data_IF_938645520636
#
_entry.id   IF_938645520636
#
_cell.length_a   1.000
_cell.length_b   1.000
_cell.length_c   1.000
_cell.angle_alpha   90.00
_cell.angle_beta   90.00
_cell.angle_gamma   90.00
#
_symmetry.space_group_name_H-M   'P 1'
#
loop_
_entity.id
_entity.type
_entity.pdbx_description
1 polymer ?
#
# COMPACT_ATOMS: atom_id res chain seq x y z
N UNK A 1 -0.82 -4.04 29.38
CA UNK A 1 -2.01 -3.68 28.49
C UNK A 1 -1.59 -4.11 27.44
N UNK A 2 -2.56 -5.28 26.62
CA UNK A 2 -2.42 -5.97 25.21
C UNK A 2 -2.86 -4.99 24.63
N UNK A 3 -1.52 -4.68 23.36
CA UNK A 3 -1.82 -3.77 22.22
C UNK A 3 -2.68 -3.91 21.11
N UNK A 4 -3.88 -3.18 20.84
CA UNK A 4 -4.52 -3.68 19.88
C UNK A 4 -4.13 -4.97 18.90
N UNK A 5 -5.15 -5.96 18.22
CA UNK A 5 -4.37 -6.86 17.34
C UNK A 5 -4.46 -5.60 16.47
N UNK A 6 -3.10 -5.71 15.70
CA UNK A 6 -3.09 -4.93 14.03
C UNK A 6 -2.71 -5.85 13.10
N UNK A 7 -3.74 -6.67 12.37
CA UNK A 7 -3.92 -7.93 11.54
C UNK A 7 -2.77 -7.57 10.11
N UNK A 8 -2.81 -6.15 9.83
CA UNK A 8 -1.68 -5.75 9.18
C UNK A 8 -1.11 -4.51 8.98
N UNK A 9 0.21 -4.46 8.31
CA UNK A 9 0.85 -3.08 7.89
C UNK A 9 0.67 -2.59 7.00
N UNK A 10 -0.31 -1.93 6.28
CA UNK A 10 -0.01 -0.92 5.00
C UNK A 10 0.68 -0.77 4.68
N UNK A 11 1.34 -0.61 3.72
CA UNK A 11 2.52 0.51 2.66
C UNK A 11 2.22 1.07 1.67
N UNK A 12 2.20 2.23 1.06
CA UNK A 12 2.14 3.19 0.13
C UNK A 12 4.01 3.61 -0.22
N UNK A 13 4.39 2.76 -1.30
CA UNK A 13 5.44 3.13 -1.67
C UNK A 13 5.20 4.42 -3.03
N UNK A 14 5.34 5.13 -2.70
CA UNK A 14 5.37 6.54 -3.67
C UNK A 14 6.65 7.30 -3.99
N UNK A 15 6.86 7.89 -5.20
CA UNK A 15 7.69 8.26 -5.74
C UNK A 15 8.68 9.38 -4.45
N UNK A 16 8.04 10.38 -4.09
CA UNK A 16 8.42 11.33 -2.82
C UNK A 16 8.55 10.59 -1.68
N UNK A 17 7.26 9.80 -0.53
CA UNK A 17 7.15 9.23 0.34
C UNK A 17 6.69 7.91 0.08
N UNK A 18 6.93 7.27 1.56
CA UNK A 18 6.43 6.03 1.89
C UNK A 18 5.53 6.12 2.87
N UNK A 19 4.38 5.92 2.99
CA UNK A 19 3.28 6.05 3.79
C UNK A 19 2.90 4.76 4.38
N UNK A 20 3.16 4.47 5.71
CA UNK A 20 2.66 3.57 6.64
C UNK A 20 1.78 3.42 7.94
N UNK A 21 0.70 2.63 7.82
CA UNK A 21 -0.32 2.79 8.52
C UNK A 21 -0.51 1.17 9.52
N UNK A 22 -0.64 0.82 10.97
CA UNK A 22 -0.94 -0.66 10.70
C UNK A 22 -2.82 -0.19 10.56
N UNK A 23 -3.40 -1.62 10.69
CA UNK A 23 -4.89 -1.67 10.32
C UNK A 23 -5.08 -2.86 11.03
N UNK A 24 -6.25 -3.25 10.88
CA UNK A 24 -7.01 -4.22 11.65
C UNK A 24 -8.00 -4.43 10.18
N UNK A 25 -9.02 -5.67 10.29
CA UNK A 25 -10.02 -5.21 9.10
C UNK A 25 -11.00 -4.53 9.55
N UNK A 26 -11.27 -3.68 10.49
CA UNK A 26 -12.28 -2.23 10.48
C UNK A 26 -11.53 -1.15 11.27
N UNK A 27 -10.74 -1.01 10.53
CA UNK A 27 -10.05 0.14 11.13
C UNK A 27 -8.16 0.54 11.00
N UNK A 28 -7.89 1.85 10.01
CA UNK A 28 -6.86 2.18 9.91
C UNK A 28 -6.14 2.85 11.04
N UNK A 29 -4.97 2.76 11.73
CA UNK A 29 -4.50 3.48 12.26
C UNK A 29 -3.89 4.60 11.86
N UNK A 30 -2.95 5.46 12.84
CA UNK A 30 -2.45 6.62 12.39
C UNK A 30 -1.47 6.45 11.31
N UNK A 31 -1.55 6.93 10.17
CA UNK A 31 -0.45 7.02 9.06
C UNK A 31 0.93 7.81 9.76
N UNK A 32 1.79 6.90 9.20
CA UNK A 32 3.65 7.59 9.70
C UNK A 32 3.71 7.53 7.89
N UNK A 33 4.44 9.20 7.85
CA UNK A 33 5.21 8.87 6.20
C UNK A 33 6.47 9.11 6.63
N UNK A 34 7.28 8.63 5.79
CA UNK A 34 8.99 9.20 5.04
C UNK A 34 9.07 9.09 4.23
N UNK A 35 10.31 9.92 3.60
CA UNK A 35 10.91 10.16 2.69
C UNK A 35 11.21 8.91 2.05
N UNK A 36 10.41 8.44 0.71
CA UNK A 36 10.84 7.33 -0.50
C UNK A 36 12.73 7.13 -0.37
N UNK A 37 13.32 8.07 -0.44
CA UNK A 37 14.93 8.08 -0.58
C UNK A 37 15.50 7.04 0.90
N UNK A 38 14.74 7.51 1.55
CA UNK A 38 15.49 7.54 3.08
C UNK A 38 15.02 5.61 3.59
N UNK A 39 14.06 5.11 3.09
CA UNK A 39 13.14 3.90 2.63
C UNK A 39 14.31 2.81 2.91
N UNK A 40 14.17 2.22 4.09
CA UNK A 40 15.57 1.08 4.27
C UNK A 40 15.08 -0.24 5.02
N UNK A 41 15.56 -1.23 4.85
CA UNK A 41 14.89 -2.77 5.44
C UNK A 41 14.60 -2.43 7.13
N UNK A 42 15.74 -1.74 7.37
CA UNK A 42 15.75 -1.27 9.05
C UNK A 42 14.66 -0.45 10.11
N UNK A 43 14.31 0.54 8.80
CA UNK A 43 13.30 1.50 9.34
C UNK A 43 11.70 0.81 9.26
N UNK A 44 11.83 -0.29 8.32
CA UNK A 44 10.79 -1.29 8.23
C UNK A 44 10.73 -1.95 9.64
N UNK A 45 11.87 -2.77 10.11
CA UNK A 45 11.79 -3.91 10.36
C UNK A 45 11.89 -3.16 12.14
N UNK A 46 12.02 -1.68 12.27
CA UNK A 46 11.62 -0.77 13.49
C UNK A 46 10.39 -0.44 13.73
N UNK A 47 9.68 -0.18 12.80
CA UNK A 47 8.26 -0.14 12.52
C UNK A 47 7.80 -1.33 12.88
N UNK A 48 8.22 -2.80 12.57
CA UNK A 48 7.12 -3.64 13.00
C UNK A 48 7.33 -4.01 14.39
N UNK A 49 8.59 -4.05 15.05
CA UNK A 49 8.52 -4.32 16.27
C UNK A 49 7.75 -4.24 17.22
N UNK A 50 7.38 -5.58 17.88
CA UNK A 50 6.34 -5.99 18.93
C UNK A 50 4.80 -6.01 18.06
N UNK A 51 5.18 -6.42 16.39
CA UNK A 51 3.89 -6.26 15.94
C UNK A 51 4.22 -8.15 14.83
N UNK A 52 4.84 -9.14 15.57
CA UNK A 52 5.33 -10.21 14.58
C UNK A 52 4.13 -11.07 13.83
N UNK A 53 2.93 -10.74 14.22
CA UNK A 53 1.66 -11.28 13.54
C UNK A 53 1.34 -10.40 12.38
N UNK A 54 1.92 -9.19 12.25
CA UNK A 54 1.07 -8.46 10.97
C UNK A 54 1.38 -8.88 9.82
N UNK A 55 0.69 -9.06 8.74
CA UNK A 55 0.42 -9.11 7.27
C UNK A 55 1.34 -8.00 6.39
N UNK A 56 2.20 -7.69 5.45
CA UNK A 56 2.05 -6.77 4.93
C UNK A 56 1.83 -6.70 3.58
N UNK A 57 1.04 -5.03 3.58
CA UNK A 57 0.08 -5.32 2.63
C UNK A 57 0.58 -4.00 1.79
N UNK A 58 1.36 -4.26 0.53
CA UNK A 58 2.18 -3.25 0.03
C UNK A 58 1.50 -2.39 -1.35
N UNK A 59 1.17 -1.18 -1.47
CA UNK A 59 1.37 -0.47 -2.75
C UNK A 59 2.82 0.08 -3.23
N UNK A 60 3.15 -0.15 -4.02
CA UNK A 60 4.36 0.03 -4.60
C UNK A 60 4.68 0.59 -6.23
N UNK A 61 4.58 1.43 -6.40
CA UNK A 61 4.84 2.39 -7.95
C UNK A 61 6.54 2.45 -7.79
N UNK A 62 7.30 2.27 -6.83
CA UNK A 62 8.99 2.30 -6.58
C UNK A 62 9.69 1.23 -6.91
N UNK A 63 10.21 0.31 -8.09
CA UNK A 63 10.47 -1.43 -7.97
C UNK A 63 11.89 -1.13 -6.73
N UNK A 64 12.60 -0.56 -7.42
CA UNK A 64 14.13 -0.20 -6.53
C UNK A 64 13.94 -0.11 -4.90
N UNK A 65 13.31 0.23 -4.23
CA UNK A 65 12.60 -0.25 -2.85
C UNK A 65 12.13 -1.43 -2.52
N UNK A 66 11.37 -2.09 -3.00
CA UNK A 66 10.49 -3.38 -2.98
C UNK A 66 11.82 -4.32 -2.46
N UNK A 67 12.97 -4.28 -2.71
CA UNK A 67 13.33 -5.55 -2.21
C UNK A 67 13.95 -4.97 -0.62
N UNK A 68 13.51 -3.63 0.60
CA UNK A 68 14.01 -3.31 1.42
C UNK A 68 12.65 -3.62 2.53
N UNK A 69 11.39 -4.11 1.35
CA UNK A 69 10.23 -4.15 2.15
C UNK A 69 10.58 -5.66 2.39
N UNK A 70 10.84 -6.65 1.04
CA UNK A 70 11.02 -7.95 1.46
C UNK A 70 11.84 -8.05 2.23
N UNK A 71 12.70 -7.54 2.24
CA UNK A 71 14.34 -8.12 3.38
C UNK A 71 13.39 -7.88 4.84
N UNK A 72 12.66 -6.52 5.02
CA UNK A 72 12.35 -6.11 6.55
C UNK A 72 11.30 -7.26 6.47
N UNK A 73 10.60 -7.97 5.89
CA UNK A 73 9.39 -8.50 6.13
C UNK A 73 9.89 -9.78 6.68
N UNK A 74 11.26 -10.60 6.44
CA UNK A 74 11.49 -11.79 6.45
C UNK A 74 10.46 -12.77 6.45
N UNK A 75 9.94 -13.46 7.33
CA UNK A 75 9.02 -14.60 7.27
C UNK A 75 7.55 -14.12 7.05
N UNK A 76 7.19 -13.00 7.30
CA UNK A 76 5.96 -12.57 6.89
C UNK A 76 5.40 -13.11 5.96
N UNK A 77 4.26 -12.67 6.02
CA UNK A 77 3.56 -12.75 4.65
C UNK A 77 2.82 -11.36 4.06
N UNK A 78 3.53 -11.14 2.80
CA UNK A 78 3.46 -10.00 1.87
C UNK A 78 2.51 -10.09 1.06
N UNK A 79 1.33 -8.65 0.95
CA UNK A 79 0.64 -8.77 -0.52
C UNK A 79 1.06 -7.91 -0.89
N UNK A 80 1.76 -7.88 -2.70
CA UNK A 80 1.59 -6.65 -3.19
C UNK A 80 0.50 -6.81 -4.25
N UNK A 81 0.14 -5.64 -4.12
CA UNK A 81 -0.95 -4.98 -5.12
C UNK A 81 -0.56 -5.01 -5.98
N UNK A 82 -1.28 -5.58 -7.19
CA UNK A 82 -1.11 -5.79 -8.64
C UNK A 82 -2.35 -5.89 -9.25
N UNK A 83 -2.29 -5.43 -11.13
CA UNK A 83 -3.45 -5.86 -11.34
C UNK A 83 -4.09 -6.99 -11.56
N UNK A 84 -3.10 -8.23 -11.23
CA UNK A 84 -3.67 -9.84 -10.91
C UNK A 84 -4.39 -9.74 -9.53
N UNK A 85 -4.06 -8.97 -8.57
CA UNK A 85 -5.06 -8.98 -7.26
C UNK A 85 -6.10 -9.29 -7.62
N UNK A 86 -7.05 -10.05 -6.47
CA UNK A 86 -8.47 -9.93 -6.44
C UNK A 86 -9.14 -8.93 -6.26
N UNK A 87 -9.70 -8.36 -7.51
CA UNK A 87 -10.43 -6.96 -7.05
C UNK A 87 -11.40 -6.45 -7.21
N UNK A 88 -12.13 -5.79 -7.12
CA UNK A 88 -13.81 -5.25 -6.83
C UNK A 88 -13.80 -4.77 -8.42
N UNK A 89 -13.17 -4.03 -9.39
CA UNK A 89 -13.04 -3.66 -10.30
C UNK A 89 -12.29 -3.85 -11.36
N UNK A 90 -13.02 -3.92 -13.11
CA UNK A 90 -12.44 -4.34 -14.01
C UNK A 90 -11.05 -3.48 -14.37
N UNK A 91 -10.03 -3.76 -14.97
CA UNK A 91 -8.82 -2.71 -15.25
C UNK A 91 -9.06 -2.75 -17.13
N UNK A 92 -9.29 -1.69 -17.10
CA UNK A 92 -9.26 -1.39 -18.33
C UNK A 92 -8.12 -0.74 -19.09
N UNK A 93 -7.29 -1.00 -19.48
CA UNK A 93 -5.66 -0.41 -19.40
C UNK A 93 -5.37 -0.97 -21.11
N UNK A 94 -4.74 -0.73 -21.73
CA UNK A 94 -4.24 -1.27 -22.91
C UNK A 94 -3.03 -2.41 -22.26
N UNK A 95 -2.42 -2.52 -21.41
CA UNK A 95 -1.66 -2.78 -20.40
C UNK A 95 -1.61 -3.29 -19.10
N UNK A 96 -2.56 -4.20 -18.93
CA UNK A 96 -3.24 -3.70 -17.33
C UNK A 96 -1.86 -4.01 -16.54
N UNK A 97 -0.57 -4.58 -16.93
CA UNK A 97 0.65 -4.71 -16.03
C UNK A 97 1.49 -3.37 -15.85
N UNK A 98 1.24 -2.33 -16.51
CA UNK A 98 1.56 -1.15 -16.60
C UNK A 98 1.09 0.06 -15.65
N UNK A 99 -0.24 -0.39 -15.02
CA UNK A 99 -0.81 0.84 -13.91
C UNK A 99 0.05 0.81 -12.74
N UNK A 100 -0.09 1.47 -12.02
CA UNK A 100 0.28 2.26 -10.81
C UNK A 100 -0.37 1.78 -9.87
N UNK A 101 0.14 0.88 -9.05
CA UNK A 101 -0.12 -0.07 -8.17
C UNK A 101 -1.20 0.89 -6.83
N UNK A 102 -0.44 2.05 -6.70
CA UNK A 102 -1.30 3.56 -6.32
C UNK A 102 -2.89 3.51 -7.24
N UNK A 103 -3.01 4.25 -8.35
CA UNK A 103 -4.18 4.14 -9.13
C UNK A 103 -5.05 2.92 -8.84
N UNK A 104 -4.56 1.55 -8.54
CA UNK A 104 -5.52 0.43 -8.67
C UNK A 104 -5.86 0.67 -7.09
N UNK A 105 -5.06 1.16 -6.23
CA UNK A 105 -5.56 1.11 -4.61
C UNK A 105 -7.00 2.42 -4.95
N UNK A 106 -7.01 3.54 -5.42
CA UNK A 106 -7.87 4.38 -5.69
C UNK A 106 -8.77 3.85 -6.54
N UNK A 107 -9.12 3.31 -7.16
CA UNK A 107 -10.12 2.72 -8.15
C UNK A 107 -10.76 1.92 -7.27
N UNK A 108 -9.99 0.75 -6.51
CA UNK A 108 -10.61 -0.36 -5.14
C UNK A 108 -11.60 0.45 -4.29
N UNK A 109 -10.54 1.31 -4.03
CA UNK A 109 -10.98 2.12 -2.63
C UNK A 109 -12.50 2.96 -3.39
N UNK A 110 -12.60 3.55 -4.28
CA UNK A 110 -13.79 4.59 -4.90
C UNK A 110 -14.83 3.51 -4.67
N UNK A 111 -14.80 2.23 -5.51
CA UNK A 111 -15.57 1.32 -6.00
C UNK A 111 -16.27 0.83 -4.59
N UNK A 112 -15.63 0.78 -3.70
CA UNK A 112 -15.96 0.29 -2.60
C UNK A 112 -16.52 1.30 -1.63
N UNK A 113 -16.13 2.12 -1.19
CA UNK A 113 -16.39 3.60 -0.49
C UNK A 113 -17.91 4.37 -0.80
N UNK A 114 -17.25 4.85 -2.26
CA UNK A 114 -18.56 5.52 -2.96
C UNK A 114 -19.30 5.07 -4.28
N UNK A 115 -19.13 3.70 -4.39
CA UNK A 115 -19.57 3.07 -6.00
C UNK A 115 -19.01 3.82 -7.12
N UNK A 116 -19.26 3.54 -8.14
CA UNK A 116 -19.72 3.37 -9.68
C UNK A 116 -20.30 4.00 -10.59
N UNK A 117 -19.91 4.66 -11.71
CA UNK A 117 -19.11 5.53 -12.21
C UNK A 117 -18.58 6.25 -11.45
N UNK A 118 -17.32 6.64 -10.51
CA UNK A 118 -16.37 7.64 -10.59
C UNK A 118 -15.49 8.13 -10.83
N UNK A 119 -14.87 9.13 -11.12
CA UNK A 119 -13.45 9.82 -10.72
C UNK A 119 -12.77 9.88 -9.55
N UNK A 120 -11.64 9.33 -9.65
CA UNK A 120 -10.53 9.93 -8.54
C UNK A 120 -9.55 11.06 -9.02
N UNK A 121 -9.39 11.93 -8.62
CA UNK A 121 -8.34 13.17 -9.01
C UNK A 121 -7.05 12.94 -7.32
N UNK A 122 -6.03 12.14 -8.05
CA UNK A 122 -4.66 12.42 -6.70
C UNK A 122 -3.89 13.29 -6.96
N UNK A 123 -3.75 14.12 -6.13
CA UNK A 123 -2.63 15.22 -5.98
C UNK A 123 -1.23 14.50 -5.04
N UNK A 124 -0.64 13.66 -5.90
CA UNK A 124 0.36 13.79 -5.36
C UNK A 124 1.59 13.98 -6.24
N UNK A 125 2.87 13.72 -6.35
CA UNK A 125 4.08 13.87 -7.26
C UNK A 125 3.15 14.58 -8.60
N UNK A 126 2.55 13.79 -9.39
CA UNK A 126 1.66 13.97 -10.28
C UNK A 126 0.48 14.48 -10.08
N UNK A 127 -0.20 14.87 -10.98
CA UNK A 127 -2.03 15.00 -10.93
C UNK A 127 -2.47 13.51 -11.38
N UNK A 128 -2.92 12.52 -11.40
CA UNK A 128 -3.68 11.74 -11.79
C UNK A 128 -5.31 11.61 -12.26
N UNK A 129 -5.48 11.31 -12.85
CA UNK A 129 -7.49 10.93 -12.96
C UNK A 129 -7.45 9.34 -13.64
N UNK A 130 -8.16 9.02 -12.52
CA UNK A 130 -8.78 7.65 -12.70
C UNK A 130 -9.98 7.82 -12.62
N UNK A 131 -10.32 7.15 -14.22
CA UNK A 131 -11.96 7.24 -14.49
C UNK A 131 -12.35 5.79 -14.49
#
# INVERSE_FOLDING_TARGET
MKKPATDFLLIDVSNSFTKLAFASHSRIGRTSKIATSILTADRVTKILQGHDSATLVVSSVVPKKNGEIRRAAGNRKVIWLTSRSRLNVRIDYPDPKTIGADRLANAVAVAKLYGTPAIVIDFGTAVTFDI
#
